data_IF_554953725643
#
_entry.id   IF_554953725643
#
_cell.length_a   1.000
_cell.length_b   1.000
_cell.length_c   1.000
_cell.angle_alpha   90.00
_cell.angle_beta   90.00
_cell.angle_gamma   90.00
#
_symmetry.space_group_name_H-M   'P 1'
#
loop_
_entity.id
_entity.type
_entity.pdbx_description
1 polymer ?
#
# COMPACT_ATOMS: atom_id res chain seq x y z
N UNK A 1 -11.17 -14.70 5.90
CA UNK A 1 -11.82 -14.98 4.63
C UNK A 1 -12.78 -14.74 4.35
N UNK A 2 -13.19 -13.15 3.36
CA UNK A 2 -13.93 -12.61 3.01
C UNK A 2 -14.31 -12.53 1.27
N UNK A 3 -15.26 -13.40 1.07
CA UNK A 3 -15.44 -13.38 -0.71
C UNK A 3 -16.19 -11.93 -0.87
N UNK A 4 -15.47 -11.47 -1.91
CA UNK A 4 -16.05 -10.19 -2.96
C UNK A 4 -16.75 -10.44 -4.08
N UNK A 5 -17.51 -9.92 -4.28
CA UNK A 5 -18.07 -9.70 -5.93
C UNK A 5 -18.58 -8.58 -6.15
N UNK A 6 -18.58 -8.35 -7.32
CA UNK A 6 -18.91 -7.22 -8.09
C UNK A 6 -19.83 -7.32 -9.38
N UNK A 7 -21.02 -6.92 -9.09
CA UNK A 7 -22.43 -7.45 -10.16
C UNK A 7 -22.45 -6.26 -11.11
N UNK A 8 -23.00 -6.25 -12.50
CA UNK A 8 -23.71 -5.68 -13.02
C UNK A 8 -25.05 -6.21 -13.10
N UNK A 9 -25.99 -5.56 -12.80
CA UNK A 9 -27.68 -5.44 -13.03
C UNK A 9 -28.28 -4.95 -14.60
N UNK A 10 -28.83 -5.51 -14.72
CA UNK A 10 -30.11 -4.73 -16.15
C UNK A 10 -28.80 -5.18 -17.51
N UNK A 11 -29.69 -6.22 -18.49
CA UNK A 11 -29.64 -6.48 -19.83
C UNK A 11 -29.01 -5.36 -20.60
N UNK A 12 -29.21 -4.43 -20.86
CA UNK A 12 -28.66 -3.50 -21.93
C UNK A 12 -27.25 -3.20 -20.82
N UNK A 13 -27.14 -2.79 -19.67
CA UNK A 13 -25.73 -2.64 -18.83
C UNK A 13 -24.97 -3.63 -18.96
N UNK A 14 -25.19 -5.49 -18.79
CA UNK A 14 -24.26 -6.29 -19.29
C UNK A 14 -24.24 -6.39 -20.60
N UNK A 15 -24.99 -5.75 -21.77
CA UNK A 15 -24.69 -6.11 -23.35
C UNK A 15 -23.29 -4.89 -22.98
N UNK A 16 -23.76 -3.67 -22.81
CA UNK A 16 -22.64 -2.48 -22.76
C UNK A 16 -20.95 -2.94 -22.05
N UNK A 17 -21.03 -3.75 -21.35
CA UNK A 17 -19.87 -4.47 -20.77
C UNK A 17 -19.31 -5.11 -21.64
N UNK A 18 -20.07 -6.07 -22.03
CA UNK A 18 -19.33 -7.11 -23.61
C UNK A 18 -18.98 -6.71 -24.96
N UNK A 19 -19.39 -5.13 -25.22
CA UNK A 19 -19.40 -4.21 -25.97
C UNK A 19 -17.82 -3.08 -25.58
N UNK A 20 -17.25 -3.49 -24.13
CA UNK A 20 -16.37 -2.11 -24.00
C UNK A 20 -17.03 -0.99 -23.74
N UNK A 21 -18.31 -0.90 -23.88
CA UNK A 21 -18.83 0.62 -23.59
C UNK A 21 -18.48 1.69 -22.33
N UNK A 22 -18.64 2.34 -21.81
CA UNK A 22 -17.97 3.41 -20.40
C UNK A 22 -19.58 3.49 -20.38
N UNK A 23 -19.60 3.23 -18.82
CA UNK A 23 -20.98 3.58 -17.73
C UNK A 23 -20.98 5.12 -17.70
N UNK A 24 -21.77 5.69 -17.60
CA UNK A 24 -22.21 7.06 -17.06
C UNK A 24 -22.10 6.66 -15.37
N UNK A 25 -21.82 7.81 -14.61
CA UNK A 25 -21.63 7.67 -13.08
C UNK A 25 -23.08 7.43 -12.35
N UNK A 26 -24.32 7.57 -13.04
CA UNK A 26 -25.63 7.39 -13.00
C UNK A 26 -25.72 5.57 -12.86
N UNK A 27 -25.28 5.08 -14.31
CA UNK A 27 -25.48 3.85 -14.62
C UNK A 27 -24.75 2.78 -13.52
N UNK A 28 -23.84 3.84 -13.17
CA UNK A 28 -22.77 2.43 -12.24
C UNK A 28 -23.23 2.90 -11.02
N UNK A 29 -24.03 3.88 -10.10
CA UNK A 29 -24.76 3.55 -9.19
C UNK A 29 -25.64 3.12 -9.12
N UNK A 30 -26.75 3.04 -9.90
CA UNK A 30 -28.02 1.70 -10.20
C UNK A 30 -27.78 0.55 -10.12
N UNK A 31 -27.08 0.03 -11.81
CA UNK A 31 -27.04 -1.05 -11.65
C UNK A 31 -25.60 -2.15 -11.21
N UNK A 32 -24.74 -1.24 -10.96
CA UNK A 32 -23.44 -1.60 -10.38
C UNK A 32 -23.54 -2.19 -8.70
N UNK A 33 -23.13 -3.43 -8.37
CA UNK A 33 -23.17 -3.57 -7.16
C UNK A 33 -22.23 -4.51 -6.54
N UNK A 34 -21.43 -3.93 -5.47
CA UNK A 34 -21.26 -4.96 -4.63
C UNK A 34 -21.16 -5.88 -3.27
N UNK A 35 -21.10 -6.92 -2.87
CA UNK A 35 -21.81 -7.63 -2.53
C UNK A 35 -20.50 -8.50 -1.82
N UNK A 36 -20.37 -8.69 -0.40
CA UNK A 36 -19.41 -9.34 0.18
C UNK A 36 -20.21 -10.70 1.25
N UNK A 37 -19.17 -11.42 1.35
CA UNK A 37 -19.48 -12.81 1.50
C UNK A 37 -18.76 -13.82 2.71
N UNK A 38 -19.24 -14.43 4.03
CA UNK A 38 -18.36 -14.84 4.77
C UNK A 38 -17.57 -16.30 4.01
N UNK A 39 -18.58 -17.00 3.37
CA UNK A 39 -18.23 -18.35 3.08
C UNK A 39 -18.92 -18.14 1.61
N UNK A 40 -18.10 -19.32 0.99
CA UNK A 40 -18.58 -19.82 -0.68
C UNK A 40 -19.70 -19.87 -0.71
N UNK A 41 -20.12 -21.24 0.25
CA UNK A 41 -21.81 -21.49 0.34
C UNK A 41 -22.93 -20.70 0.16
N UNK A 42 -22.90 -19.29 1.31
CA UNK A 42 -23.51 -18.30 0.87
C UNK A 42 -23.37 -16.92 -0.24
N UNK A 43 -22.68 -17.19 -0.85
CA UNK A 43 -21.88 -16.55 -2.10
C UNK A 43 -22.85 -17.25 -3.23
N UNK A 44 -22.81 -18.95 -3.11
CA UNK A 44 -23.39 -19.67 -4.21
C UNK A 44 -25.09 -19.71 -3.99
N UNK A 45 -25.53 -19.80 -2.41
CA UNK A 45 -26.82 -19.74 -2.54
C UNK A 45 -27.36 -18.40 -2.96
N UNK A 46 -26.31 -17.45 -2.84
CA UNK A 46 -26.89 -16.01 -3.43
C UNK A 46 -27.13 -15.78 -4.52
N UNK A 47 -26.33 -16.31 -5.51
CA UNK A 47 -25.92 -16.79 -7.12
C UNK A 47 -27.21 -17.46 -7.38
N UNK A 48 -27.70 -18.18 -6.88
CA UNK A 48 -28.79 -19.32 -6.90
C UNK A 48 -29.93 -18.45 -7.23
N UNK A 49 -30.52 -17.87 -5.93
CA UNK A 49 -31.34 -16.60 -5.72
C UNK A 49 -31.42 -15.59 -6.57
N UNK A 50 -30.59 -15.04 -7.04
CA UNK A 50 -30.25 -14.21 -8.44
C UNK A 50 -30.72 -14.78 -9.61
N UNK A 51 -30.27 -16.24 -9.66
CA UNK A 51 -30.68 -16.39 -10.88
C UNK A 51 -32.18 -16.80 -10.80
N UNK A 52 -32.77 -17.63 -10.06
CA UNK A 52 -33.97 -17.77 -9.80
C UNK A 52 -35.14 -16.54 -10.22
N UNK A 53 -34.60 -15.09 -9.14
CA UNK A 53 -35.20 -14.21 -9.29
C UNK A 53 -35.35 -13.52 -10.60
N UNK A 54 -34.26 -13.37 -10.97
CA UNK A 54 -33.76 -12.59 -12.71
C UNK A 54 -33.84 -13.13 -13.41
N UNK A 55 -32.74 -14.04 -13.63
CA UNK A 55 -32.58 -15.00 -14.22
C UNK A 55 -31.14 -14.26 -15.13
N UNK A 56 -30.33 -15.72 -15.30
CA UNK A 56 -29.47 -15.35 -15.76
C UNK A 56 -28.59 -14.39 -16.86
N UNK A 57 -29.56 -13.84 -17.99
CA UNK A 57 -29.42 -12.62 -18.95
C UNK A 57 -29.61 -11.38 -18.23
N UNK A 58 -29.57 -11.16 -17.47
CA UNK A 58 -29.96 -9.52 -16.57
C UNK A 58 -28.59 -9.47 -15.81
N UNK A 59 -28.26 -10.33 -15.50
CA UNK A 59 -26.62 -10.00 -14.96
C UNK A 59 -25.87 -10.74 -15.09
N UNK A 60 -24.88 -9.82 -14.99
CA UNK A 60 -23.31 -10.62 -15.01
C UNK A 60 -22.48 -10.09 -13.54
N UNK A 61 -21.40 -11.39 -13.38
CA UNK A 61 -20.47 -11.66 -12.37
C UNK A 61 -19.36 -10.61 -13.06
N UNK A 62 -18.60 -9.32 -12.36
CA UNK A 62 -17.77 -8.80 -13.62
C UNK A 62 -16.13 -9.08 -12.48
N UNK A 63 -16.48 -9.04 -11.59
CA UNK A 63 -14.74 -8.89 -10.82
C UNK A 63 -15.39 -10.08 -9.48
N UNK A 64 -14.54 -11.09 -9.20
CA UNK A 64 -14.44 -11.76 -8.03
C UNK A 64 -13.10 -11.89 -7.77
N UNK A 65 -12.69 -12.11 -6.11
CA UNK A 65 -11.91 -12.01 -5.47
C UNK A 65 -12.22 -12.79 -4.31
N UNK A 66 -11.84 -13.48 -3.35
CA UNK A 66 -11.45 -14.17 -2.25
C UNK A 66 -10.26 -13.02 -1.14
N UNK A 67 -10.64 -12.43 -0.55
CA UNK A 67 -9.18 -12.40 0.57
C UNK A 67 -9.14 -13.95 1.10
N UNK A 68 -7.73 -13.99 0.59
CA UNK A 68 -7.21 -15.07 0.86
C UNK A 68 -6.32 -14.49 2.17
N UNK A 69 -7.09 -15.20 3.75
CA UNK A 69 -5.49 -14.56 4.57
C UNK A 69 -4.75 -14.46 3.96
N UNK A 70 -3.96 -13.31 4.15
CA UNK A 70 -2.79 -12.83 4.09
C UNK A 70 -0.96 -13.91 4.11
N UNK A 71 -1.32 -15.11 3.21
CA UNK A 71 -0.63 -15.99 3.11
C UNK A 71 -0.56 -15.62 1.83
N UNK A 72 0.91 -15.56 0.79
CA UNK A 72 1.04 -15.86 -0.69
C UNK A 72 0.41 -14.60 -1.54
N UNK A 73 0.31 -13.04 -1.04
CA UNK A 73 0.69 -11.90 -1.94
C UNK A 73 2.25 -11.18 -1.05
N UNK A 74 2.85 -11.85 -0.47
CA UNK A 74 4.04 -10.84 0.16
C UNK A 74 5.52 -10.66 -0.52
N UNK A 75 5.59 -11.23 -2.18
CA UNK A 75 6.97 -11.16 -2.82
C UNK A 75 6.21 -10.53 -3.94
N UNK A 76 5.43 -8.67 -4.45
CA UNK A 76 5.64 -8.49 -4.62
C UNK A 76 5.78 -6.88 -3.86
N UNK A 77 6.71 -6.43 -3.74
CA UNK A 77 6.87 -5.27 -2.79
C UNK A 77 7.03 -5.36 -1.53
N UNK A 78 7.57 -5.93 -0.71
CA UNK A 78 7.59 -5.78 0.94
C UNK A 78 8.42 -4.54 0.87
N UNK A 79 8.34 -2.75 1.23
CA UNK A 79 9.29 -2.08 0.67
C UNK A 79 10.58 -2.62 2.15
N UNK A 80 11.45 -2.94 1.09
CA UNK A 80 12.27 -3.23 1.82
C UNK A 80 13.24 -1.57 2.85
N UNK A 81 12.90 -1.51 3.71
CA UNK A 81 13.92 -0.30 4.39
C UNK A 81 14.94 0.10 4.64
N UNK A 82 15.34 -1.15 4.92
CA UNK A 82 17.09 -1.02 4.89
C UNK A 82 17.68 -0.78 3.55
N UNK A 83 17.24 -1.64 2.11
CA UNK A 83 17.19 -1.15 0.79
C UNK A 83 17.22 -0.10 0.40
N UNK A 84 15.88 0.77 1.15
CA UNK A 84 16.12 1.96 0.63
C UNK A 84 16.37 3.20 1.17
N UNK A 85 17.08 3.57 2.24
CA UNK A 85 17.53 3.89 3.29
C UNK A 85 19.26 3.77 2.71
N UNK A 86 19.57 2.71 2.39
CA UNK A 86 21.06 2.56 1.35
C UNK A 86 21.16 3.03 0.35
N UNK A 87 20.21 3.29 -0.14
CA UNK A 87 20.23 3.95 -1.74
C UNK A 87 20.07 5.29 -1.64
N UNK A 88 19.17 5.84 -1.06
CA UNK A 88 18.59 7.29 -1.21
C UNK A 88 19.27 8.32 0.00
N UNK A 89 19.58 7.73 1.66
CA UNK A 89 20.06 8.37 2.37
C UNK A 89 21.53 9.15 1.72
N UNK A 90 21.70 10.53 2.23
CA UNK A 90 23.02 11.08 1.59
C UNK A 90 24.39 10.56 2.66
N UNK A 91 24.91 9.95 2.08
CA UNK A 91 26.42 9.83 3.04
C UNK A 91 26.30 8.68 3.73
N UNK A 92 25.22 7.17 3.49
CA UNK A 92 25.07 6.39 4.27
C UNK A 92 26.11 5.67 4.96
N UNK A 93 27.05 5.49 4.09
CA UNK A 93 28.49 5.28 4.90
C UNK A 93 29.18 5.54 5.97
N UNK A 94 28.85 7.23 6.09
CA UNK A 94 29.58 8.20 7.02
C UNK A 94 28.71 8.14 7.79
N UNK A 95 27.52 8.16 7.62
CA UNK A 95 26.33 8.79 8.82
C UNK A 95 26.25 8.30 10.06
N UNK A 96 26.57 9.01 11.57
CA UNK A 96 26.78 8.07 12.51
C UNK A 96 25.38 8.03 13.13
N UNK A 97 24.55 8.24 12.83
CA UNK A 97 22.95 7.95 12.85
C UNK A 97 22.79 6.33 12.41
N UNK A 98 22.76 6.42 11.07
CA UNK A 98 23.14 5.28 10.63
C UNK A 98 23.72 3.69 11.54
N UNK A 99 24.69 4.06 12.11
CA UNK A 99 25.43 3.65 12.94
C UNK A 99 24.67 3.22 14.46
N UNK A 100 24.65 4.44 14.97
CA UNK A 100 23.62 4.19 15.66
C UNK A 100 22.25 3.49 15.90
N UNK A 101 21.46 4.04 14.59
CA UNK A 101 20.01 2.77 14.49
C UNK A 101 20.77 0.91 14.76
N UNK A 102 21.52 0.72 13.91
CA UNK A 102 21.98 -0.34 13.72
C UNK A 102 22.43 -1.14 15.39
N UNK A 103 23.20 -0.25 16.19
CA UNK A 103 23.52 -0.79 17.35
C UNK A 103 22.58 -0.86 18.48
N UNK A 104 21.38 0.19 18.46
CA UNK A 104 20.08 0.27 19.18
C UNK A 104 18.78 -0.88 18.27
N UNK A 105 19.31 -1.25 17.43
CA UNK A 105 18.42 -2.18 16.56
C UNK A 105 18.51 -3.83 17.34
N UNK A 106 20.10 -4.28 17.24
CA UNK A 106 21.08 -5.27 17.89
C UNK A 106 20.44 -5.14 18.93
N UNK A 107 20.38 -4.37 20.29
CA UNK A 107 20.58 -4.44 21.77
C UNK A 107 19.18 -4.75 21.48
N UNK A 108 17.93 -4.28 20.84
CA UNK A 108 16.43 -4.46 21.09
C UNK A 108 16.40 -6.36 20.69
N UNK A 109 17.24 -6.44 19.45
CA UNK A 109 16.50 -8.16 19.04
C UNK A 109 17.57 -9.03 20.05
N UNK A 110 18.16 -8.53 21.14
CA UNK A 110 18.87 -8.85 22.05
C UNK A 110 20.39 -9.78 21.79
N UNK A 111 20.55 -9.24 20.60
CA UNK A 111 22.47 -9.55 20.18
C UNK A 111 23.16 -9.25 20.96
N UNK A 112 24.52 -9.39 21.17
CA UNK A 112 25.73 -9.27 22.07
C UNK A 112 26.27 -7.90 21.06
N UNK A 113 25.92 -6.59 21.94
CA UNK A 113 26.97 -5.43 21.48
C UNK A 113 28.24 -5.24 22.19
N UNK A 114 29.39 -4.75 21.83
CA UNK A 114 30.57 -4.24 22.55
C UNK A 114 30.21 -3.56 23.93
N UNK A 115 31.06 -3.62 24.99
CA UNK A 115 30.95 -3.07 26.39
C UNK A 115 31.03 -0.83 26.50
N UNK A 116 32.09 -0.56 25.39
CA UNK A 116 31.72 0.48 25.15
C UNK A 116 30.06 1.31 24.27
N UNK A 117 29.61 0.20 23.76
CA UNK A 117 27.87 0.49 22.90
C UNK A 117 26.90 0.14 24.02
N UNK A 118 27.21 -0.41 25.18
CA UNK A 118 26.13 -1.09 26.02
C UNK A 118 26.35 0.16 27.20
N UNK A 119 27.61 0.67 27.42
CA UNK A 119 27.91 2.37 28.40
C UNK A 119 27.49 3.12 27.83
N UNK A 120 27.64 3.66 26.60
CA UNK A 120 26.74 4.98 25.40
C UNK A 120 25.26 4.59 25.80
N UNK A 121 24.49 3.65 25.68
CA UNK A 121 23.22 3.69 25.75
C UNK A 121 22.74 2.93 26.93
N UNK A 122 23.43 2.91 27.85
CA UNK A 122 22.94 2.99 29.31
C UNK A 122 22.04 3.84 30.06
N UNK A 123 20.64 3.12 29.99
CA UNK A 123 19.31 3.92 31.03
C UNK A 123 18.62 4.68 29.64
N UNK A 124 18.82 4.79 28.54
CA UNK A 124 17.90 4.67 27.24
C UNK A 124 16.88 3.89 27.09
N UNK A 125 16.02 4.74 26.89
CA UNK A 125 14.90 3.64 25.78
C UNK A 125 15.08 3.82 24.57
N UNK A 126 15.67 2.45 24.17
CA UNK A 126 16.09 1.91 23.38
C UNK A 126 15.23 1.91 22.14
N UNK A 127 13.78 1.79 22.27
CA UNK A 127 13.05 1.50 21.63
C UNK A 127 12.35 2.67 20.74
N UNK A 128 12.01 3.92 21.75
CA UNK A 128 11.97 4.73 21.93
C UNK A 128 13.08 5.29 20.89
N UNK A 129 14.05 5.88 21.09
CA UNK A 129 15.37 6.16 20.60
C UNK A 129 15.39 5.76 19.29
N UNK A 130 15.52 4.76 19.01
CA UNK A 130 15.53 3.59 17.88
C UNK A 130 14.42 4.16 16.85
N UNK A 131 13.21 4.36 17.33
CA UNK A 131 11.85 4.92 16.65
C UNK A 131 11.94 6.08 15.94
N UNK A 132 12.82 7.34 16.73
CA UNK A 132 12.84 8.46 16.23
C UNK A 132 13.76 8.64 15.32
N UNK A 133 15.11 8.07 15.88
CA UNK A 133 15.99 7.67 14.77
C UNK A 133 15.33 7.23 13.41
N UNK A 134 14.85 6.50 13.77
CA UNK A 134 14.68 5.80 12.29
C UNK A 134 14.15 6.83 11.26
N UNK A 135 12.74 7.09 12.17
CA UNK A 135 12.02 8.46 11.62
C UNK A 135 12.62 9.30 10.72
N UNK A 136 13.87 10.01 11.15
CA UNK A 136 14.31 10.93 10.86
C UNK A 136 15.14 10.41 9.99
N UNK A 137 15.84 8.99 9.28
CA UNK A 137 16.81 8.45 8.44
C UNK A 137 15.64 8.36 7.35
N UNK A 138 14.60 7.86 7.64
CA UNK A 138 13.50 7.61 6.70
C UNK A 138 12.75 8.87 5.80
N UNK A 139 12.84 9.72 6.87
CA UNK A 139 12.47 11.32 6.38
C UNK A 139 13.51 11.99 5.22
N UNK A 140 14.45 12.21 5.40
CA UNK A 140 15.74 12.40 4.85
C UNK A 140 15.85 11.95 3.25
N UNK A 141 15.63 10.19 3.28
CA UNK A 141 15.70 9.24 2.59
C UNK A 141 15.14 9.56 1.86
N UNK A 142 13.25 9.92 1.79
CA UNK A 142 12.62 10.10 0.92
C UNK A 142 13.02 11.94 0.25
N UNK A 143 13.16 12.56 1.18
CA UNK A 143 13.44 14.09 0.54
C UNK A 143 14.13 13.45 -0.57
N UNK A 144 15.49 13.08 -0.41
CA UNK A 144 16.24 12.76 -1.39
C UNK A 144 15.99 12.06 -2.25
N UNK A 145 15.06 11.23 -2.47
CA UNK A 145 14.35 10.36 -3.25
C UNK A 145 13.75 11.37 -4.38
N UNK A 146 12.53 12.09 -3.61
CA UNK A 146 12.23 13.20 -4.26
C UNK A 146 12.91 14.02 -5.59
N UNK A 147 13.80 14.49 -4.91
CA UNK A 147 14.91 15.81 -5.03
C UNK A 147 15.78 14.96 -6.85
N UNK A 148 16.00 13.52 -6.56
CA UNK A 148 16.98 12.88 -7.65
C UNK A 148 15.14 12.46 -8.33
N UNK A 149 14.28 12.26 -7.88
CA UNK A 149 13.26 11.48 -9.53
C UNK A 149 12.08 12.83 -9.58
N UNK A 150 12.18 13.57 -9.32
CA UNK A 150 11.24 15.06 -9.33
C UNK A 150 12.29 16.24 -9.16
N UNK A 151 13.34 16.09 -9.94
CA UNK A 151 14.32 17.70 -9.97
C UNK A 151 13.81 18.99 -10.45
N UNK A 152 13.51 19.75 -9.48
CA UNK A 152 12.90 21.01 -9.48
C UNK A 152 13.85 21.50 -10.83
N UNK A 153 13.40 21.69 -11.70
CA UNK A 153 13.34 22.49 -12.73
C UNK A 153 13.82 23.96 -12.70
N UNK A 154 14.78 24.89 -12.53
CA UNK A 154 15.04 25.91 -12.26
C UNK A 154 14.26 26.91 -13.21
N UNK A 155 13.39 26.45 -14.34
CA UNK A 155 12.48 27.73 -14.54
C UNK A 155 11.12 27.93 -14.53
N UNK A 156 11.38 28.35 -13.01
CA UNK A 156 9.57 29.11 -12.65
C UNK A 156 10.08 30.15 -12.15
N UNK A 157 11.14 30.61 -12.08
CA UNK A 157 11.43 32.37 -11.94
C UNK A 157 10.69 32.96 -12.78
N UNK A 158 10.02 32.95 -13.84
CA UNK A 158 9.66 34.38 -14.90
C UNK A 158 7.72 34.56 -13.80
N UNK A 159 8.08 35.24 -12.91
CA UNK A 159 6.71 36.24 -12.28
C UNK A 159 7.41 37.54 -12.65
N UNK A 160 6.66 37.61 -13.74
CA UNK A 160 6.45 39.43 -14.71
C UNK A 160 5.95 40.01 -13.45
N UNK A 161 7.06 41.19 -13.18
CA UNK A 161 6.41 42.24 -12.37
C UNK A 161 6.12 43.53 -13.47
N UNK A 162 5.10 43.44 -13.76
CA UNK A 162 4.43 44.26 -14.65
C UNK A 162 4.41 45.71 -13.86
N UNK A 163 5.22 47.02 -13.74
CA UNK A 163 4.42 48.05 -14.04
C UNK A 163 4.75 48.80 -14.47
#
# INVERSE_FOLDING_TARGET
MGYHTKIIFGKDEVRKYHNGEAFTDDEKNINLKNYTFETDAERDTFYEGINEAIGWLEYEVIEEFEDKSNQEKEDESKFDYWAFIQKYYPRYYFCDSVLLSGILARKLDGEKICEEDEGFIEGWDVRKELFELDRDLLCEAFENFFDIMYPKNPDSSIVTEKE
#
